data_IF_430824691513
#
_entry.id   IF_430824691513
#
_cell.length_a   1.000
_cell.length_b   1.000
_cell.length_c   1.000
_cell.angle_alpha   90.00
_cell.angle_beta   90.00
_cell.angle_gamma   90.00
#
_symmetry.space_group_name_H-M   'P 1'
#
loop_
_entity.id
_entity.type
_entity.pdbx_description
1 polymer ?
#
# COMPACT_ATOMS: atom_id res chain seq x y z
N UNK A 1 -6.00 -6.50 -7.87
CA UNK A 1 -4.80 -6.37 -8.10
C UNK A 1 -3.98 -7.83 -7.42
N UNK A 2 -3.62 -8.52 -8.03
CA UNK A 2 -2.38 -9.67 -7.33
C UNK A 2 -1.48 -9.08 -7.01
N UNK A 3 -0.75 -9.84 -5.75
CA UNK A 3 0.20 -9.72 -4.89
C UNK A 3 1.72 -9.84 -6.05
N UNK A 4 2.64 -9.10 -5.27
CA UNK A 4 3.95 -9.29 -6.06
C UNK A 4 4.14 -10.83 -5.83
N UNK A 5 5.48 -11.45 -6.71
CA UNK A 5 6.21 -12.39 -6.41
C UNK A 5 7.45 -11.52 -5.52
N UNK A 6 8.02 -12.41 -4.82
CA UNK A 6 8.79 -11.60 -4.05
C UNK A 6 9.78 -13.18 -3.34
N UNK A 7 11.29 -12.87 -3.07
CA UNK A 7 11.85 -13.17 -2.21
C UNK A 7 11.68 -13.37 -0.84
N UNK A 8 10.86 -14.61 -0.28
CA UNK A 8 10.25 -14.49 0.89
C UNK A 8 11.30 -14.29 2.01
N UNK A 9 11.22 -14.04 3.37
CA UNK A 9 11.86 -14.17 4.37
C UNK A 9 11.26 -13.99 5.23
N UNK A 10 10.25 -13.31 5.78
CA UNK A 10 8.95 -13.38 6.92
C UNK A 10 7.30 -12.79 6.47
N UNK A 11 6.68 -12.62 7.07
CA UNK A 11 5.39 -11.89 7.09
C UNK A 11 4.82 -11.00 8.18
N UNK A 12 5.98 -10.93 9.42
CA UNK A 12 4.96 -9.99 10.22
C UNK A 12 5.36 -8.76 9.66
N UNK A 13 4.34 -8.13 9.88
CA UNK A 13 3.83 -6.96 9.70
C UNK A 13 3.16 -6.45 7.88
N UNK A 14 3.25 -7.68 7.48
CA UNK A 14 2.80 -7.28 5.93
C UNK A 14 1.51 -7.04 5.90
N UNK A 15 0.68 -7.27 6.45
CA UNK A 15 -0.84 -6.76 6.78
C UNK A 15 -0.74 -5.45 7.25
N UNK A 16 -0.34 -4.98 8.33
CA UNK A 16 -0.14 -3.64 8.71
C UNK A 16 0.41 -2.72 8.05
N UNK A 17 1.83 -3.01 7.19
CA UNK A 17 2.07 -2.47 6.41
C UNK A 17 1.16 -2.17 4.92
N UNK A 18 0.19 -2.93 4.54
CA UNK A 18 -0.12 -2.48 3.35
C UNK A 18 -1.93 -1.70 3.85
N UNK A 19 -1.94 -2.04 5.52
CA UNK A 19 -3.09 -1.22 5.94
C UNK A 19 -2.77 0.15 5.60
N UNK A 20 -1.38 0.06 6.34
CA UNK A 20 -0.96 1.58 6.39
C UNK A 20 -0.89 2.44 4.97
N UNK A 21 -0.01 1.81 4.10
CA UNK A 21 0.16 2.61 2.95
C UNK A 21 -1.23 2.47 1.93
N UNK A 22 -2.03 1.56 2.31
CA UNK A 22 -3.55 1.99 1.40
C UNK A 22 -3.93 3.33 1.87
N UNK A 23 -4.24 3.36 3.27
CA UNK A 23 -4.29 4.62 3.75
C UNK A 23 -4.04 5.90 3.12
N UNK A 24 -2.31 5.59 3.08
CA UNK A 24 -1.76 6.96 2.40
C UNK A 24 -1.97 7.27 1.33
N UNK A 25 -2.61 6.30 0.54
CA UNK A 25 -2.62 6.52 -1.07
C UNK A 25 -4.22 6.92 -0.99
N UNK A 26 -5.53 6.49 -0.46
CA UNK A 26 -6.38 7.81 0.20
C UNK A 26 -6.51 8.40 0.92
N UNK A 27 -5.33 9.37 0.83
CA UNK A 27 -4.32 10.41 1.91
C UNK A 27 -4.17 11.12 1.07
N UNK A 28 -3.61 10.80 -0.14
CA UNK A 28 -2.80 11.54 -0.80
C UNK A 28 -4.01 11.50 -2.10
N UNK A 29 -5.14 10.93 -1.92
CA UNK A 29 -6.44 11.18 -3.25
C UNK A 29 -7.04 12.38 -2.53
N UNK A 30 -6.96 12.96 -1.31
CA UNK A 30 -7.99 13.49 -0.15
C UNK A 30 -9.42 12.68 -0.11
N UNK A 31 -9.12 11.42 0.27
CA UNK A 31 -10.69 11.21 0.18
C UNK A 31 -10.65 10.90 1.77
N UNK A 32 -10.03 11.25 2.47
CA UNK A 32 -10.11 11.10 3.98
C UNK A 32 -10.70 12.14 4.78
N UNK A 33 -10.70 12.43 6.12
CA UNK A 33 -10.53 13.49 6.56
C UNK A 33 -12.54 13.90 6.45
N UNK A 34 -12.47 15.11 5.99
CA UNK A 34 -13.89 15.29 6.19
C UNK A 34 -14.78 14.67 5.20
N UNK A 35 -16.14 14.22 5.86
CA UNK A 35 -17.18 13.74 4.61
C UNK A 35 -16.62 12.36 4.05
N UNK A 36 -15.81 11.83 4.84
CA UNK A 36 -14.96 10.50 3.73
C UNK A 36 -16.02 9.66 3.63
N UNK A 37 -16.92 8.99 4.16
CA UNK A 37 -17.72 8.10 3.61
C UNK A 37 -18.49 8.51 2.27
N UNK A 38 -18.58 10.07 1.85
CA UNK A 38 -19.16 10.65 0.50
C UNK A 38 -18.23 10.28 -0.28
N UNK A 39 -16.94 11.01 0.27
CA UNK A 39 -16.00 10.98 -0.94
C UNK A 39 -15.45 9.14 -1.11
N UNK A 40 -15.28 8.68 -0.21
CA UNK A 40 -14.95 7.34 -0.53
C UNK A 40 -16.26 6.55 -1.59
N UNK A 41 -17.12 6.70 -1.44
CA UNK A 41 -18.38 6.08 -2.65
C UNK A 41 -18.14 6.58 -4.14
N UNK A 42 -17.52 7.83 -3.93
CA UNK A 42 -17.05 8.57 -5.40
C UNK A 42 -15.89 8.11 -5.97
N UNK A 43 -14.62 7.45 -4.84
CA UNK A 43 -13.24 7.02 -5.71
C UNK A 43 -13.76 6.05 -6.81
N UNK A 44 -13.14 6.35 -7.84
CA UNK A 44 -13.35 5.63 -9.32
C UNK A 44 -12.48 3.92 -9.30
N UNK A 45 -12.48 3.22 -9.89
CA UNK A 45 -11.50 2.00 -9.88
C UNK A 45 -10.04 2.08 -10.16
N UNK A 46 -9.91 3.15 -10.45
CA UNK A 46 -8.44 3.32 -11.28
C UNK A 46 -7.36 3.74 -9.94
N UNK A 47 -8.09 4.75 -8.97
CA UNK A 47 -7.32 4.93 -7.85
C UNK A 47 -7.61 3.54 -6.88
N UNK A 48 -8.70 3.23 -6.54
CA UNK A 48 -8.42 2.05 -5.83
C UNK A 48 -7.46 0.85 -6.38
N UNK A 49 -7.21 0.56 -7.89
CA UNK A 49 -6.19 0.03 -8.01
C UNK A 49 -4.91 -0.04 -7.89
N UNK A 50 -4.87 1.42 -7.53
CA UNK A 50 -3.30 2.26 -7.63
C UNK A 50 -3.20 2.09 -6.06
N UNK A 51 -4.06 2.69 -5.03
CA UNK A 51 -4.28 2.32 -3.85
C UNK A 51 -3.43 0.99 -3.42
N UNK A 52 -4.52 -0.06 -4.04
CA UNK A 52 -3.80 -2.02 -3.96
C UNK A 52 -2.28 -1.52 -4.12
N UNK A 53 -2.32 -1.42 -5.56
CA UNK A 53 -0.74 -1.52 -5.94
C UNK A 53 0.34 -1.19 -5.54
N UNK A 54 -0.40 0.38 -4.84
CA UNK A 54 0.87 0.78 -3.66
C UNK A 54 0.96 -0.12 -2.70
N UNK A 55 0.41 -0.54 -1.69
CA UNK A 55 -0.12 -1.18 -0.48
C UNK A 55 0.20 -2.59 -0.86
N UNK A 56 0.08 -3.21 -2.10
CA UNK A 56 0.29 -4.66 -2.35
C UNK A 56 2.46 -4.33 -1.84
N UNK A 57 2.83 -3.42 -3.18
CA UNK A 57 4.37 -2.68 -3.11
C UNK A 57 5.04 -2.78 -1.91
N UNK A 58 4.46 -2.30 -0.78
CA UNK A 58 5.03 -1.82 0.22
C UNK A 58 4.99 -3.47 1.37
N UNK A 59 3.89 -3.92 1.36
CA UNK A 59 3.81 -5.34 1.92
C UNK A 59 5.07 -6.41 1.32
N UNK A 60 5.35 -6.13 0.22
CA UNK A 60 5.89 -6.85 -0.77
C UNK A 60 7.47 -6.87 0.26
N UNK A 61 8.04 -5.47 -0.22
CA UNK A 61 9.24 -4.99 0.19
C UNK A 61 9.36 -5.64 1.77
N UNK A 62 8.01 -5.97 2.78
CA UNK A 62 8.31 -5.96 4.52
C UNK A 62 8.45 -7.60 4.17
N UNK A 63 8.00 -8.33 3.43
CA UNK A 63 8.28 -9.62 3.26
C UNK A 63 9.32 -9.98 2.81
N UNK A 64 10.12 -9.37 2.59
CA UNK A 64 11.73 -9.41 2.08
C UNK A 64 12.33 -9.09 3.40
N UNK A 65 12.59 -8.61 4.73
CA UNK A 65 13.40 -8.17 5.46
C UNK A 65 12.56 -9.61 7.02
N UNK A 66 13.55 -9.08 7.31
CA UNK A 66 12.99 -9.84 8.83
C UNK A 66 12.79 -9.20 10.27
N UNK A 67 11.42 -9.85 10.48
CA UNK A 67 10.50 -9.23 11.48
C UNK A 67 9.81 -7.70 10.67
N UNK A 68 9.10 -6.68 11.49
CA UNK A 68 8.21 -5.77 11.09
C UNK A 68 9.16 -4.17 10.70
N UNK A 69 9.68 -4.38 9.79
CA UNK A 69 10.28 -2.93 8.58
C UNK A 69 10.08 -2.80 7.84
N UNK A 70 9.03 -1.79 8.33
CA UNK A 70 7.65 -1.04 6.75
C UNK A 70 8.97 -0.11 6.23
N UNK A 71 8.67 0.08 4.50
CA UNK A 71 9.20 0.38 3.79
C UNK A 71 8.84 2.62 3.58
N UNK A 72 10.06 2.88 3.42
CA UNK A 72 9.94 4.31 3.39
C UNK A 72 9.21 4.26 1.60
N UNK A 73 8.67 5.77 1.34
CA UNK A 73 7.67 6.30 0.22
C UNK A 73 8.84 6.00 -0.93
N UNK A 74 10.14 6.50 -0.43
CA UNK A 74 10.55 6.13 -1.88
C UNK A 74 11.51 4.73 -2.00
N UNK A 75 11.38 3.71 -1.08
CA UNK A 75 11.28 2.28 -1.18
C UNK A 75 9.97 2.06 -2.61
N UNK A 76 9.13 1.84 -2.05
CA UNK A 76 8.19 1.79 -2.59
C UNK A 76 7.86 2.43 -3.73
N UNK A 77 8.30 3.24 -4.19
CA UNK A 77 7.74 4.01 -5.86
C UNK A 77 9.13 4.02 -6.18
N UNK A 78 10.21 3.28 -5.65
CA UNK A 78 10.98 2.45 -6.57
C UNK A 78 10.90 1.10 -7.09
N UNK A 79 10.16 0.50 -6.26
CA UNK A 79 9.27 -1.22 -6.54
C UNK A 79 8.56 -0.69 -7.23
N UNK A 80 7.35 0.51 -7.69
CA UNK A 80 6.93 0.16 -8.81
C UNK A 80 6.79 0.56 -10.21
N UNK A 81 8.46 1.35 -10.44
CA UNK A 81 8.81 1.38 -11.36
C UNK A 81 9.65 0.07 -12.15
N UNK A 82 9.47 -0.51 -11.58
CA UNK A 82 10.94 -1.73 -11.64
C UNK A 82 9.14 -3.02 -12.42
#
# INVERSE_FOLDING_TARGET
VPAQKIALVDTVGAGDTFMANFLVKLDDFGVLGINPREKLRSLNSENLVQALNYATAAAAIVCERAGCQPPTRQEVELRLKG
#
